data_IF_020436891321
#
_entry.id   IF_020436891321
#
_cell.length_a   1.000
_cell.length_b   1.000
_cell.length_c   1.000
_cell.angle_alpha   90.00
_cell.angle_beta   90.00
_cell.angle_gamma   90.00
#
_symmetry.space_group_name_H-M   'P 1'
#
loop_
_entity.id
_entity.type
_entity.pdbx_description
1 polymer ?
#
# COMPACT_ATOMS: atom_id res chain seq x y z
N UNK A 1 8.73 -9.33 13.35
CA UNK A 1 10.01 -10.07 13.07
C UNK A 1 10.88 -9.12 12.68
N UNK A 2 11.14 -8.74 11.13
CA UNK A 2 11.48 -7.92 10.33
C UNK A 2 11.52 -6.42 10.31
N UNK A 3 10.43 -6.06 10.14
CA UNK A 3 10.24 -5.15 11.03
C UNK A 3 10.64 -4.02 12.84
N UNK A 4 10.36 -5.30 13.32
CA UNK A 4 10.57 -5.44 14.79
C UNK A 4 9.18 -4.58 15.54
N UNK A 5 8.38 -4.26 14.99
CA UNK A 5 6.69 -3.65 15.62
C UNK A 5 6.26 -4.81 16.80
N UNK A 6 5.58 -4.52 17.58
CA UNK A 6 5.25 -6.22 18.24
C UNK A 6 3.89 -5.22 19.18
N UNK A 7 3.50 -3.99 18.94
CA UNK A 7 2.14 -2.94 19.98
C UNK A 7 1.68 -2.32 18.80
N UNK A 8 0.59 -1.97 20.11
CA UNK A 8 -0.35 -0.91 19.56
C UNK A 8 -1.64 -1.21 18.39
N UNK A 9 -1.87 -2.35 19.22
CA UNK A 9 -3.47 -3.21 18.42
C UNK A 9 -4.57 -3.02 19.28
N UNK A 10 -5.05 -1.98 19.30
CA UNK A 10 -6.61 -1.97 20.04
C UNK A 10 -7.90 -2.43 18.85
N UNK A 11 -8.87 -3.68 19.14
CA UNK A 11 -9.62 -3.70 18.64
C UNK A 11 -10.88 -2.88 18.22
N UNK A 12 -11.33 -2.82 16.95
CA UNK A 12 -12.85 -1.60 17.03
C UNK A 12 -13.67 -1.97 17.95
N UNK A 13 -14.88 -1.26 18.59
CA UNK A 13 -15.81 -1.59 19.50
C UNK A 13 -16.79 -2.99 18.58
N UNK A 14 -16.80 -2.81 17.26
CA UNK A 14 -17.67 -3.36 16.59
C UNK A 14 -16.66 -4.17 15.51
N UNK A 15 -17.09 -5.27 15.47
CA UNK A 15 -16.49 -6.35 14.64
C UNK A 15 -17.04 -7.08 14.04
N UNK A 16 -16.77 -7.19 12.34
CA UNK A 16 -17.68 -8.72 11.85
C UNK A 16 -16.99 -9.72 12.39
N UNK A 17 -17.98 -10.91 12.40
CA UNK A 17 -17.24 -12.20 13.12
C UNK A 17 -16.20 -12.75 12.20
N UNK A 18 -16.69 -12.55 10.81
CA UNK A 18 -15.62 -13.45 9.89
C UNK A 18 -14.45 -12.55 9.61
N UNK A 19 -14.25 -11.56 10.53
CA UNK A 19 -13.28 -10.12 10.71
C UNK A 19 -12.57 -9.81 11.49
N UNK A 20 -12.27 -10.90 12.38
CA UNK A 20 -11.52 -10.21 14.44
C UNK A 20 -10.62 -9.68 13.92
N UNK A 21 -10.24 -8.66 14.47
CA UNK A 21 -9.07 -7.91 15.20
C UNK A 21 -8.68 -8.46 15.58
N UNK A 22 -7.53 -9.46 15.86
CA UNK A 22 -6.39 -10.04 16.90
C UNK A 22 -5.03 -9.84 17.15
N UNK A 23 -4.85 -8.55 16.40
CA UNK A 23 -3.40 -7.84 16.22
C UNK A 23 -2.42 -8.91 16.04
N UNK A 24 -1.33 -8.79 16.96
CA UNK A 24 -0.15 -9.66 16.64
C UNK A 24 -0.24 -11.17 16.86
N UNK A 25 -1.42 -11.70 18.08
CA UNK A 25 -2.14 -13.02 17.66
C UNK A 25 -2.56 -13.65 16.05
N UNK A 26 -2.71 -12.87 15.34
CA UNK A 26 -3.40 -13.15 13.87
C UNK A 26 -3.00 -14.02 13.50
N UNK A 27 -3.32 -15.10 13.29
CA UNK A 27 -2.83 -16.73 12.55
C UNK A 27 -3.23 -16.59 10.86
N UNK A 28 -4.06 -15.59 10.38
CA UNK A 28 -3.82 -15.67 8.87
C UNK A 28 -2.59 -14.55 8.43
N UNK A 29 -2.44 -14.78 7.35
CA UNK A 29 -1.35 -14.59 6.33
C UNK A 29 -1.72 -13.70 5.51
N UNK A 30 -1.14 -12.21 5.36
CA UNK A 30 -1.74 -11.53 4.01
C UNK A 30 -0.79 -11.80 2.81
N UNK A 31 -1.14 -12.43 1.87
CA UNK A 31 -0.44 -13.03 0.67
C UNK A 31 0.53 -11.88 0.37
N UNK A 32 0.00 -10.48 0.03
CA UNK A 32 0.25 -9.28 -0.34
C UNK A 32 1.73 -8.30 0.16
N UNK A 33 1.35 -8.65 1.36
CA UNK A 33 1.92 -8.28 2.18
C UNK A 33 3.84 -8.79 2.67
N UNK A 34 3.25 -10.06 2.60
CA UNK A 34 4.33 -11.27 2.78
C UNK A 34 5.03 -10.91 1.14
N UNK A 35 4.76 -10.79 0.41
CA UNK A 35 5.34 -10.21 -0.69
C UNK A 35 6.26 -9.00 -1.01
N UNK A 36 5.46 -7.97 -0.77
CA UNK A 36 6.21 -6.47 -0.30
C UNK A 36 7.48 -6.73 0.99
N UNK A 37 6.82 -7.40 1.89
CA UNK A 37 7.88 -6.86 2.98
C UNK A 37 8.62 -8.36 2.64
N UNK A 38 8.30 -9.43 2.24
CA UNK A 38 9.76 -10.49 1.78
C UNK A 38 10.31 -9.81 0.67
N UNK A 39 10.32 -9.24 -0.21
CA UNK A 39 11.45 -8.89 -1.10
C UNK A 39 11.87 -7.25 -0.57
N UNK A 40 11.43 -6.71 0.23
CA UNK A 40 12.49 -5.85 0.63
C UNK A 40 13.44 -6.67 2.11
N UNK A 41 12.94 -7.50 2.73
CA UNK A 41 13.52 -8.48 3.49
C UNK A 41 14.83 -8.68 2.76
N UNK A 42 14.48 -9.88 1.67
CA UNK A 42 15.74 -10.31 0.86
C UNK A 42 16.63 -9.17 -0.26
N UNK A 43 15.57 -8.10 -0.52
CA UNK A 43 17.03 -7.19 -1.06
C UNK A 43 17.97 -6.23 -0.51
N UNK A 44 17.48 -6.03 0.57
CA UNK A 44 17.45 -4.61 1.83
C UNK A 44 18.41 -5.47 2.65
N UNK A 45 17.97 -6.63 3.22
CA UNK A 45 18.73 -7.28 4.12
C UNK A 45 18.01 -6.53 5.57
N UNK A 46 18.28 -5.53 6.15
CA UNK A 46 17.56 -4.64 7.31
C UNK A 46 16.46 -3.79 6.97
N UNK A 47 15.72 -3.57 7.42
CA UNK A 47 14.65 -2.26 7.78
C UNK A 47 15.24 -1.06 7.55
N UNK A 48 16.06 -0.05 7.97
CA UNK A 48 17.08 0.28 8.36
C UNK A 48 17.39 0.70 6.79
N UNK A 49 18.04 -0.12 6.13
CA UNK A 49 18.32 -0.17 4.55
C UNK A 49 17.28 0.41 3.49
N UNK A 50 16.26 -0.56 3.90
CA UNK A 50 15.47 0.01 2.96
C UNK A 50 14.53 1.40 3.08
N UNK A 51 14.47 1.68 4.39
CA UNK A 51 13.91 3.30 4.43
C UNK A 51 14.71 4.40 4.75
N UNK A 52 16.09 4.12 4.22
CA UNK A 52 16.53 4.66 4.53
C UNK A 52 16.25 5.86 3.04
N UNK A 53 15.75 5.02 2.18
CA UNK A 53 15.19 5.59 0.61
C UNK A 53 13.50 5.02 0.08
N UNK A 54 13.00 4.51 1.01
CA UNK A 54 11.37 3.95 0.37
C UNK A 54 10.95 4.09 1.84
N UNK A 55 9.08 4.57 1.97
CA UNK A 55 8.41 4.99 2.92
C UNK A 55 7.00 4.12 2.18
N UNK A 56 6.54 3.86 2.53
CA UNK A 56 4.79 2.86 2.17
C UNK A 56 4.16 3.61 2.94
N UNK A 57 2.87 3.92 2.63
CA UNK A 57 1.82 4.74 3.08
C UNK A 57 0.42 4.14 2.27
N UNK A 58 -0.11 3.96 2.55
CA UNK A 58 -1.72 3.56 1.83
C UNK A 58 -2.48 5.25 1.97
N UNK A 59 -2.88 4.82 0.49
CA UNK A 59 -3.74 6.06 0.14
C UNK A 59 -5.46 6.66 1.25
N UNK A 60 -5.82 5.46 1.43
CA UNK A 60 -7.18 5.18 2.42
C UNK A 60 -6.68 4.14 3.48
N UNK A 61 -6.65 5.11 4.87
CA UNK A 61 -6.60 4.14 6.01
C UNK A 61 -8.03 3.43 6.68
N UNK A 62 -8.60 3.34 6.07
CA UNK A 62 -10.07 2.56 5.98
C UNK A 62 -10.37 1.09 5.09
N UNK A 63 -10.87 0.25 6.47
CA UNK A 63 -11.12 -0.97 5.48
C UNK A 63 -12.80 -1.04 5.57
N UNK A 64 -13.70 -0.96 4.53
CA UNK A 64 -15.00 -1.56 4.32
C UNK A 64 -15.39 -2.84 4.05
N UNK A 65 -16.21 -3.50 5.09
CA UNK A 65 -16.60 -4.87 4.77
C UNK A 65 -18.28 -4.37 4.58
N UNK A 66 -19.21 -5.83 3.87
CA UNK A 66 -20.08 -5.83 3.50
C UNK A 66 -21.04 -6.76 4.77
N UNK A 67 -22.02 -7.22 5.24
CA UNK A 67 -22.27 -7.65 6.25
C UNK A 67 -22.18 -9.50 6.08
N UNK A 68 -21.92 -9.46 4.72
CA UNK A 68 -21.27 -11.02 4.94
C UNK A 68 -20.07 -11.11 5.40
N UNK A 69 -18.97 -9.73 5.59
CA UNK A 69 -17.82 -9.66 6.06
C UNK A 69 -17.03 -9.95 4.80
N UNK A 70 -17.15 -9.74 3.40
CA UNK A 70 -16.90 -9.89 2.49
C UNK A 70 -15.95 -8.53 2.20
N UNK A 71 -14.67 -7.96 1.48
CA UNK A 71 -13.98 -6.86 1.46
C UNK A 71 -15.01 -6.27 0.66
N UNK A 72 -15.26 -4.76 1.07
CA UNK A 72 -15.54 -3.69 -0.13
C UNK A 72 -14.35 -2.89 -0.38
N UNK A 73 -13.72 -2.54 -1.22
CA UNK A 73 -13.22 -2.17 -1.88
C UNK A 73 -13.25 -0.11 -2.08
N UNK A 74 -12.88 1.20 -1.80
CA UNK A 74 -13.93 2.77 -2.21
C UNK A 74 -14.20 2.53 -3.26
N UNK A 75 -13.47 2.38 -4.22
CA UNK A 75 -14.18 2.12 -5.80
C UNK A 75 -15.76 1.67 -5.65
N UNK A 76 -15.85 0.54 -4.97
CA UNK A 76 -17.49 0.18 -4.83
C UNK A 76 -18.39 0.84 -3.98
N UNK A 77 -18.19 1.86 -3.32
CA UNK A 77 -18.70 2.78 -2.19
C UNK A 77 -19.55 3.67 -3.61
N UNK A 78 -21.23 4.11 -3.15
CA UNK A 78 -22.25 4.72 -3.57
C UNK A 78 -20.63 6.53 -3.92
N UNK A 79 -21.27 7.15 -4.94
CA UNK A 79 -20.37 8.68 -4.95
C UNK A 79 -20.75 9.33 -4.10
N UNK A 80 -22.14 9.30 -3.30
CA UNK A 80 -21.77 10.62 -1.87
C UNK A 80 -20.70 10.35 -1.05
N UNK A 81 -20.78 8.43 -0.67
CA UNK A 81 -19.37 8.09 0.34
C UNK A 81 -18.29 8.33 -0.31
N UNK A 82 -18.07 7.90 -1.82
CA UNK A 82 -16.53 8.02 -2.07
C UNK A 82 -16.21 9.02 -2.07
N UNK A 83 -16.74 9.62 -2.69
CA UNK A 83 -16.00 11.35 -2.91
C UNK A 83 -15.37 12.06 -1.73
N UNK A 84 -16.79 12.04 -0.47
CA UNK A 84 -15.60 12.61 0.56
C UNK A 84 -15.05 11.96 1.19
N UNK A 85 -14.66 10.83 0.96
CA UNK A 85 -13.56 9.68 1.89
C UNK A 85 -12.50 10.08 0.65
N UNK A 86 -12.39 10.44 -1.01
CA UNK A 86 -11.15 10.18 -1.22
C UNK A 86 -10.46 11.92 -1.04
N UNK A 87 -11.47 12.76 -1.38
CA UNK A 87 -11.16 14.61 -0.64
C UNK A 87 -10.03 14.35 0.65
N UNK A 88 -10.72 13.05 1.47
CA UNK A 88 -10.09 13.43 2.80
C UNK A 88 -8.17 12.54 2.97
N UNK A 89 -8.79 11.71 2.03
CA UNK A 89 -7.31 10.84 1.38
C UNK A 89 -5.96 11.32 0.70
N UNK A 90 -6.63 12.23 -0.40
CA UNK A 90 -6.22 13.15 -1.15
C UNK A 90 -5.34 14.57 -0.03
N UNK A 91 -5.73 14.67 0.70
CA UNK A 91 -5.04 15.79 1.28
C UNK A 91 -4.62 15.17 2.67
N UNK A 92 -4.70 13.76 2.98
CA UNK A 92 -3.52 12.99 3.77
C UNK A 92 -2.23 12.67 2.43
N UNK A 93 -2.67 12.05 1.23
CA UNK A 93 -1.28 12.44 0.59
C UNK A 93 -0.68 13.22 0.43
N UNK A 94 -1.40 14.74 -0.40
CA UNK A 94 -0.51 15.72 -0.74
C UNK A 94 0.46 16.29 0.54
N UNK A 95 -0.26 15.99 2.04
CA UNK A 95 0.16 16.34 3.44
C UNK A 95 1.71 14.93 3.33
N UNK A 96 1.58 13.73 3.53
CA UNK A 96 2.59 13.13 3.42
C UNK A 96 3.74 13.43 2.12
N UNK A 97 3.68 13.53 1.09
CA UNK A 97 4.56 13.62 0.46
C UNK A 97 5.44 15.48 0.38
N UNK A 98 4.67 16.47 0.69
CA UNK A 98 4.87 17.97 0.90
C UNK A 98 6.04 17.15 2.19
N UNK A 99 5.54 16.71 2.77
CA UNK A 99 6.54 16.35 4.33
C UNK A 99 7.46 15.57 4.23
N UNK A 100 8.00 14.37 3.39
CA UNK A 100 8.69 13.37 3.16
C UNK A 100 9.65 14.34 1.93
N UNK A 101 9.60 14.70 1.05
CA UNK A 101 9.57 15.35 -0.08
C UNK A 101 10.28 14.32 -0.85
N UNK A 102 9.55 13.43 -1.48
CA UNK A 102 10.15 11.97 -2.13
C UNK A 102 10.50 13.07 -3.70
N UNK A 103 11.29 12.40 -4.14
CA UNK A 103 12.13 11.94 -5.94
C UNK A 103 11.17 11.35 -6.40
N UNK A 104 10.56 10.64 -6.04
CA UNK A 104 9.42 9.97 -6.72
C UNK A 104 9.04 9.55 -5.86
N UNK A 105 6.92 9.28 -7.13
CA UNK A 105 5.68 8.19 -6.03
C UNK A 105 5.53 7.05 -6.73
N UNK A 106 5.20 6.22 -5.99
CA UNK A 106 5.50 4.87 -6.55
C UNK A 106 3.61 4.62 -6.40
N UNK A 107 2.88 4.58 -7.47
CA UNK A 107 1.59 4.15 -7.40
C UNK A 107 1.38 2.32 -7.12
N UNK A 108 1.45 1.83 -6.32
CA UNK A 108 1.29 0.26 -5.79
C UNK A 108 -0.51 -0.63 -6.96
N UNK A 109 -0.41 -0.55 -8.40
CA UNK A 109 -1.41 -1.17 -9.08
C UNK A 109 -1.84 0.53 -9.43
N UNK A 110 -2.55 0.08 -10.28
CA UNK A 110 -3.54 1.66 -11.43
C UNK A 110 -4.27 2.33 -10.57
N UNK A 111 -4.95 1.73 -9.73
CA UNK A 111 -5.73 2.63 -8.39
C UNK A 111 -4.74 3.78 -7.65
N UNK A 112 -3.52 3.07 -7.26
CA UNK A 112 -2.46 4.01 -6.47
C UNK A 112 -2.07 5.30 -7.34
N UNK A 113 -1.77 5.18 -8.46
CA UNK A 113 -1.12 5.39 -9.60
C UNK A 113 -2.28 6.99 -9.70
N UNK A 114 -3.46 6.42 -9.99
CA UNK A 114 -4.52 7.52 -10.47
C UNK A 114 -4.96 8.40 -9.78
N UNK A 115 -4.52 8.04 -8.44
CA UNK A 115 -4.61 9.02 -7.03
C UNK A 115 -3.90 9.56 -6.74
N UNK A 116 -2.32 9.18 -6.98
CA UNK A 116 -0.93 9.98 -6.97
C UNK A 116 -1.40 10.88 -8.09
N UNK A 117 -1.70 11.09 -9.49
CA UNK A 117 -1.83 11.56 -10.11
C UNK A 117 -2.91 12.81 -10.47
N UNK A 118 -3.69 12.16 -9.66
CA UNK A 118 -4.89 13.24 -9.22
C UNK A 118 -4.18 14.22 -8.48
N UNK A 119 -3.76 13.84 -7.27
CA UNK A 119 -3.67 14.90 -6.24
C UNK A 119 -2.51 15.80 -6.56
N UNK A 120 -1.55 15.37 -6.98
CA UNK A 120 -0.05 15.73 -7.33
C UNK A 120 0.12 16.43 -8.81
N UNK A 121 -0.35 15.98 -9.23
CA UNK A 121 -0.35 16.63 -10.81
C UNK A 121 0.88 16.18 -11.46
N UNK A 122 1.19 16.42 -12.98
CA UNK A 122 2.27 15.43 -13.90
C UNK A 122 3.65 17.00 -13.86
N UNK A 123 3.32 18.09 -12.84
CA UNK A 123 4.42 19.07 -13.53
C UNK A 123 5.34 19.49 -12.32
N UNK A 124 5.47 18.63 -11.39
CA UNK A 124 5.75 18.38 -10.10
C UNK A 124 6.97 17.37 -9.49
N UNK A 125 6.40 15.95 -8.80
CA UNK A 125 6.82 15.06 -8.30
C UNK A 125 6.74 14.11 -9.50
N UNK A 126 7.98 13.70 -9.80
CA UNK A 126 7.65 12.22 -10.53
C UNK A 126 6.57 11.13 -10.01
N UNK A 127 5.63 10.90 -10.96
CA UNK A 127 4.96 9.56 -10.40
C UNK A 127 5.00 8.61 -11.04
N UNK A 128 5.34 6.92 -11.30
CA UNK A 128 5.49 5.67 -11.47
C UNK A 128 4.60 5.01 -11.06
N UNK A 129 4.21 3.81 -11.93
CA UNK A 129 3.59 2.57 -11.50
C UNK A 129 4.31 1.26 -11.05
N UNK A 130 3.80 0.59 -10.07
CA UNK A 130 4.56 -0.60 -9.43
C UNK A 130 3.26 -1.50 -9.95
N UNK A 131 3.68 -2.70 -9.95
CA UNK A 131 2.29 -4.04 -9.91
C UNK A 131 1.75 -4.41 -8.53
N UNK A 132 0.66 -4.56 -8.60
CA UNK A 132 0.14 -4.70 -6.93
C UNK A 132 0.76 -6.09 -6.95
N UNK A 133 0.97 -6.54 -5.08
CA UNK A 133 1.28 -7.89 -5.02
C UNK A 133 0.41 -9.04 -4.84
N UNK A 134 -1.20 -8.65 -4.84
CA UNK A 134 -2.40 -9.25 -4.75
C UNK A 134 -2.20 -10.49 -5.67
N UNK A 135 -2.66 -11.52 -5.04
CA UNK A 135 -3.20 -12.57 -5.79
C UNK A 135 -4.00 -12.61 -6.86
N UNK A 136 -5.12 -11.97 -6.85
CA UNK A 136 -5.88 -11.76 -7.98
C UNK A 136 -5.44 -11.72 -8.86
N UNK A 137 -3.55 -10.78 -9.31
CA UNK A 137 -3.15 -10.59 -10.57
C UNK A 137 -3.11 -11.88 -10.99
N UNK A 138 -2.91 -12.45 -11.70
CA UNK A 138 -2.03 -13.76 -12.71
C UNK A 138 -0.44 -13.05 -13.00
N UNK A 139 -0.36 -12.12 -13.17
CA UNK A 139 1.23 -11.33 -13.32
C UNK A 139 1.74 -11.59 -11.61
N UNK A 140 1.29 -11.12 -10.74
CA UNK A 140 2.11 -11.14 -9.34
C UNK A 140 2.36 -12.43 -9.26
N UNK A 141 1.44 -13.68 -9.59
CA UNK A 141 1.30 -15.28 -9.45
C UNK A 141 2.81 -15.62 -10.15
N UNK A 142 3.66 -15.11 -11.36
CA UNK A 142 4.58 -15.55 -11.74
C UNK A 142 5.79 -14.74 -11.72
N UNK A 143 6.11 -14.89 -10.51
CA UNK A 143 7.19 -13.66 -10.16
C UNK A 143 6.83 -12.01 -9.77
N UNK A 144 6.44 -11.73 -9.08
CA UNK A 144 6.36 -10.67 -8.12
C UNK A 144 7.63 -9.70 -7.95
N UNK A 145 8.31 -10.12 -7.50
CA UNK A 145 9.27 -9.65 -6.81
C UNK A 145 10.06 -8.88 -8.46
N UNK A 146 11.04 -10.41 -9.13
CA UNK A 146 11.84 -9.73 -10.30
C UNK A 146 11.02 -8.79 -11.51
N UNK A 147 9.50 -8.74 -11.31
CA UNK A 147 8.84 -7.61 -11.96
C UNK A 147 8.74 -6.48 -11.79
N UNK A 148 8.82 -6.19 -10.18
CA UNK A 148 8.65 -4.98 -9.66
C UNK A 148 10.05 -4.48 -10.01
N UNK A 149 11.03 -5.37 -9.42
CA UNK A 149 12.39 -5.00 -9.78
C UNK A 149 13.17 -4.00 -11.40
N UNK A 150 12.36 -4.61 -12.34
CA UNK A 150 12.01 -4.48 -13.56
C UNK A 150 11.48 -2.83 -13.60
N UNK A 151 10.31 -2.98 -13.24
CA UNK A 151 9.65 -1.88 -13.63
C UNK A 151 10.42 -0.32 -12.61
N UNK A 152 10.91 -0.82 -11.22
CA UNK A 152 11.61 -0.03 -10.57
C UNK A 152 13.02 0.48 -11.61
N UNK A 153 13.57 -0.31 -11.89
CA UNK A 153 15.08 0.03 -13.06
C UNK A 153 14.56 0.92 -14.54
N UNK A 154 13.46 0.54 -14.75
CA UNK A 154 13.04 1.60 -16.11
C UNK A 154 12.29 3.01 -15.58
N UNK A 155 11.93 3.09 -14.16
CA UNK A 155 11.73 4.27 -13.12
C UNK A 155 13.35 5.00 -13.13
N UNK A 156 14.10 4.17 -13.54
CA UNK A 156 15.52 5.19 -12.79
C UNK A 156 16.23 4.48 -11.37
N UNK A 157 15.24 3.49 -10.49
CA UNK A 157 15.40 3.45 -9.38
C UNK A 157 16.30 2.21 -9.01
N UNK A 158 17.70 2.67 -8.63
CA UNK A 158 19.00 1.85 -8.39
C UNK A 158 18.59 1.32 -7.21
N UNK A 159 18.44 -0.19 -6.77
CA UNK A 159 18.02 -0.96 -5.67
C UNK A 159 20.06 -1.70 -5.47
N UNK A 160 20.13 -1.92 -4.17
CA UNK A 160 21.57 -2.36 -3.66
C UNK A 160 21.94 -4.20 -4.09
#
# INVERSE_FOLDING_TARGET
DWLDIAQGVSPPKDQHPARPIEGFDCRRREISGQRLWGWARSRFRTPEAFFARFFIWNYCPLAFLEESGRNRTPDKLPPSERQPLYEACDRGLARIVDYLRPSLVLGVGRFGEARARNVLGNDGIRIGQVLHPSPASPAANRGWAEQIERQLAELGVVLP
#
